data_IF_725660298089
#
_entry.id   IF_725660298089
#
_cell.length_a   1.000
_cell.length_b   1.000
_cell.length_c   1.000
_cell.angle_alpha   90.00
_cell.angle_beta   90.00
_cell.angle_gamma   90.00
#
_symmetry.space_group_name_H-M   'P 1'
#
loop_
_entity.id
_entity.type
_entity.pdbx_description
1 polymer ?
#
# COMPACT_ATOMS: atom_id res chain seq x y z
N UNK A 1 -28.25 6.87 17.29
CA UNK A 1 -28.92 6.36 16.21
C UNK A 1 -27.84 5.59 15.68
N UNK A 2 -27.19 6.94 14.83
CA UNK A 2 -26.21 6.47 13.62
C UNK A 2 -24.85 6.47 13.84
N UNK A 3 -24.52 6.65 15.16
CA UNK A 3 -22.85 6.62 16.22
C UNK A 3 -23.28 4.74 16.13
N UNK A 4 -24.18 4.13 16.81
CA UNK A 4 -24.33 3.03 17.36
C UNK A 4 -24.54 1.83 15.93
N UNK A 5 -24.85 2.25 14.87
CA UNK A 5 -24.69 1.58 13.39
C UNK A 5 -23.09 1.88 12.82
N UNK A 6 -22.86 2.79 13.19
CA UNK A 6 -21.28 2.68 12.46
C UNK A 6 -20.49 1.68 13.72
N UNK A 7 -20.49 1.59 14.94
CA UNK A 7 -20.25 0.84 16.05
C UNK A 7 -20.45 -0.20 15.53
N UNK A 8 -21.76 -0.86 15.36
CA UNK A 8 -21.79 -2.44 14.59
C UNK A 8 -21.62 -2.81 13.31
N UNK A 9 -21.20 -1.86 12.61
CA UNK A 9 -20.26 -1.96 11.10
C UNK A 9 -19.11 -1.99 11.54
N UNK A 10 -18.84 -1.40 12.33
CA UNK A 10 -16.79 -1.49 12.75
C UNK A 10 -16.70 -2.43 13.46
N UNK A 11 -17.34 -3.32 14.74
CA UNK A 11 -16.85 -4.42 15.31
C UNK A 11 -17.28 -5.78 14.00
N UNK A 12 -18.58 -5.99 12.99
CA UNK A 12 -18.39 -6.69 12.15
C UNK A 12 -17.70 -6.75 11.20
N UNK A 13 -16.51 -5.49 10.89
CA UNK A 13 -15.50 -5.70 9.86
C UNK A 13 -14.21 -5.32 10.24
N UNK A 14 -14.55 -5.40 11.70
CA UNK A 14 -13.02 -5.39 12.76
C UNK A 14 -12.59 -6.85 12.41
N UNK A 15 -11.59 -7.51 11.24
CA UNK A 15 -10.74 -8.62 11.36
C UNK A 15 -10.12 -8.45 12.98
N UNK A 16 -10.93 -10.14 13.84
CA UNK A 16 -10.35 -10.40 14.90
C UNK A 16 -9.02 -11.08 14.84
N UNK A 17 -9.05 -11.35 13.62
CA UNK A 17 -7.29 -12.35 13.79
C UNK A 17 -6.32 -11.20 13.09
N UNK A 18 -5.84 -10.78 13.93
CA UNK A 18 -4.28 -9.35 13.60
C UNK A 18 -3.66 -10.24 12.58
N UNK A 19 -3.13 -11.26 12.53
CA UNK A 19 -2.40 -11.90 11.34
C UNK A 19 -3.07 -12.20 9.98
N UNK A 20 -4.71 -12.02 9.60
CA UNK A 20 -4.74 -12.00 8.57
C UNK A 20 -4.53 -10.51 7.98
N UNK A 21 -4.84 -9.60 9.23
CA UNK A 21 -4.72 -8.22 9.16
C UNK A 21 -3.13 -7.24 8.76
N UNK A 22 -1.73 -8.27 9.28
CA UNK A 22 -0.79 -8.00 9.13
C UNK A 22 -0.78 -8.08 7.75
N UNK A 23 -1.25 -9.67 7.06
CA UNK A 23 -1.02 -10.06 5.35
C UNK A 23 -1.38 -9.30 4.76
N UNK A 24 -2.69 -9.01 4.98
CA UNK A 24 -3.60 -7.87 4.33
C UNK A 24 -2.90 -6.75 3.82
N UNK A 25 -2.47 -5.87 5.46
CA UNK A 25 -1.63 -4.67 4.89
C UNK A 25 0.04 -5.09 4.65
N UNK A 26 0.64 -5.98 4.56
CA UNK A 26 1.91 -6.39 3.65
C UNK A 26 1.47 -6.44 2.57
N UNK A 27 0.73 -6.95 2.07
CA UNK A 27 0.11 -7.97 0.61
C UNK A 27 -0.39 -6.24 -0.47
N UNK A 28 -1.16 -5.65 0.39
CA UNK A 28 -1.65 -4.20 -0.10
C UNK A 28 -0.49 -2.88 -0.25
N UNK A 29 0.76 -3.24 0.66
CA UNK A 29 1.80 -2.38 0.86
C UNK A 29 2.53 -2.45 -0.92
N UNK A 30 3.05 -4.21 -0.84
CA UNK A 30 3.74 -4.38 -1.96
C UNK A 30 3.09 -4.38 -3.37
N UNK A 31 1.91 -4.58 -3.29
CA UNK A 31 1.20 -4.18 -4.39
C UNK A 31 1.07 -3.13 -5.19
N UNK A 32 1.08 -1.91 -3.89
CA UNK A 32 0.42 -0.61 -4.34
C UNK A 32 2.81 -0.39 -4.96
N UNK A 33 3.40 -0.73 -4.28
CA UNK A 33 4.63 -0.22 -4.51
C UNK A 33 5.12 -1.10 -6.29
N UNK A 34 4.70 -2.28 -6.49
CA UNK A 34 5.26 -2.88 -8.26
C UNK A 34 4.15 -2.11 -8.60
N UNK A 35 3.03 -1.41 -8.83
CA UNK A 35 2.18 -1.01 -9.42
C UNK A 35 2.68 0.35 -9.86
N UNK A 36 2.80 1.28 -9.37
CA UNK A 36 3.44 2.06 -9.53
C UNK A 36 5.19 2.12 -9.93
N UNK A 37 6.16 0.98 -9.06
CA UNK A 37 6.88 0.97 -9.69
C UNK A 37 7.85 0.68 -11.05
N UNK A 38 6.78 -0.82 -11.34
CA UNK A 38 6.61 -1.72 -12.66
C UNK A 38 5.47 -0.47 -13.44
N UNK A 39 4.95 0.34 -13.01
CA UNK A 39 4.14 0.43 -13.76
C UNK A 39 4.27 2.09 -14.31
N UNK A 40 5.48 2.37 -13.84
CA UNK A 40 6.59 3.59 -13.93
C UNK A 40 7.37 3.22 -15.57
N UNK A 41 7.80 2.34 -15.17
CA UNK A 41 8.70 1.53 -16.44
C UNK A 41 7.33 0.92 -17.62
N UNK A 42 6.90 0.67 -17.15
CA UNK A 42 6.32 -0.10 -18.18
C UNK A 42 5.32 1.46 -18.83
N UNK A 43 5.17 2.77 -18.65
CA UNK A 43 5.07 3.83 -18.92
C UNK A 43 5.92 4.27 -20.26
N UNK A 44 7.12 4.09 -19.27
CA UNK A 44 8.51 4.36 -19.77
C UNK A 44 8.96 3.57 -21.13
N UNK A 45 8.68 2.42 -21.39
CA UNK A 45 8.63 1.06 -22.33
C UNK A 45 8.06 1.19 -23.25
N UNK A 46 6.54 1.21 -23.08
CA UNK A 46 5.24 1.55 -23.99
C UNK A 46 5.35 2.98 -24.81
N UNK A 47 5.37 4.25 -24.09
CA UNK A 47 5.64 5.24 -24.77
C UNK A 47 6.92 5.37 -25.56
N UNK A 48 7.62 4.53 -25.61
CA UNK A 48 8.69 4.69 -26.35
C UNK A 48 10.06 5.48 -26.03
N UNK A 49 9.92 6.24 -24.73
CA UNK A 49 10.55 7.08 -24.45
C UNK A 49 9.89 8.61 -24.48
N UNK A 50 8.76 8.79 -25.27
CA UNK A 50 7.83 10.17 -25.52
C UNK A 50 7.51 10.53 -24.05
N UNK A 51 6.87 9.88 -23.13
CA UNK A 51 6.26 10.77 -22.10
C UNK A 51 7.09 9.61 -20.63
N UNK A 52 8.32 8.89 -20.92
CA UNK A 52 8.88 8.36 -19.60
C UNK A 52 10.81 8.46 -19.58
N UNK A 53 10.60 10.00 -19.57
CA UNK A 53 11.59 10.31 -18.76
C UNK A 53 12.34 9.71 -17.90
N UNK A 54 14.11 9.86 -17.35
CA UNK A 54 14.19 8.98 -16.49
C UNK A 54 13.62 9.69 -15.23
N UNK A 55 13.21 10.66 -15.07
CA UNK A 55 12.68 11.35 -13.68
C UNK A 55 11.63 11.23 -13.40
N UNK A 56 10.67 10.64 -14.32
CA UNK A 56 9.25 10.08 -13.93
C UNK A 56 9.36 8.82 -13.52
N UNK A 57 10.41 8.17 -14.13
CA UNK A 57 10.69 6.77 -13.33
C UNK A 57 10.69 6.89 -12.12
N UNK A 58 11.95 7.64 -11.76
CA UNK A 58 12.42 7.96 -10.11
C UNK A 58 10.94 8.55 -9.13
N UNK A 59 10.30 9.33 -10.01
CA UNK A 59 8.97 9.83 -9.21
C UNK A 59 7.95 9.12 -8.88
N UNK A 60 7.64 7.99 -9.96
CA UNK A 60 6.75 6.72 -9.74
C UNK A 60 7.57 6.06 -8.54
N UNK A 61 8.78 5.70 -8.89
CA UNK A 61 9.30 4.41 -7.80
C UNK A 61 9.03 5.23 -5.97
N UNK A 62 9.46 6.72 -6.15
CA UNK A 62 9.78 7.15 -4.84
C UNK A 62 8.53 7.41 -4.43
N UNK A 63 7.27 7.60 -5.33
CA UNK A 63 5.74 7.96 -4.69
C UNK A 63 5.00 6.43 -4.41
N UNK A 64 5.77 5.43 -5.23
CA UNK A 64 4.92 4.04 -4.80
C UNK A 64 5.42 3.40 -3.31
N UNK A 65 6.59 3.94 -3.66
CA UNK A 65 7.08 3.62 -1.96
C UNK A 65 6.87 4.05 -0.69
N UNK A 66 6.73 5.24 -0.92
CA UNK A 66 5.43 6.58 0.26
C UNK A 66 4.26 6.19 0.17
N UNK A 67 3.55 5.62 -0.65
CA UNK A 67 2.43 4.87 -0.22
C UNK A 67 2.22 3.88 -0.05
N UNK A 68 2.91 2.12 -0.15
CA UNK A 68 3.18 1.47 0.14
C UNK A 68 3.23 1.69 1.78
N UNK A 69 4.27 2.23 2.33
CA UNK A 69 4.54 2.59 3.57
C UNK A 69 3.83 3.47 4.27
N UNK A 70 2.85 4.68 3.73
CA UNK A 70 1.66 5.21 4.32
C UNK A 70 0.39 3.98 4.49
N UNK A 71 -0.02 2.94 3.49
CA UNK A 71 -0.73 1.91 3.51
C UNK A 71 -0.57 0.41 4.63
N UNK A 72 0.93 0.66 4.64
CA UNK A 72 1.15 -0.95 5.64
C UNK A 72 1.46 -0.48 7.09
N UNK A 73 1.57 1.35 7.54
CA UNK A 73 2.56 1.65 8.65
C UNK A 73 0.85 1.60 9.18
N UNK A 74 -0.28 1.94 9.23
CA UNK A 74 -1.34 1.76 10.26
C UNK A 74 -1.70 0.22 10.80
N UNK A 75 -0.98 -0.39 10.22
CA UNK A 75 -1.69 -1.95 10.81
C UNK A 75 -0.58 -2.47 12.26
N UNK A 76 0.61 -2.18 12.19
CA UNK A 76 1.75 -2.47 13.17
C UNK A 76 1.80 -2.39 14.80
N UNK A 77 0.41 -1.38 15.10
CA UNK A 77 1.08 -0.91 16.15
C UNK A 77 0.58 -1.46 17.67
N UNK A 78 0.46 -2.94 17.58
CA UNK A 78 0.73 -3.72 18.97
C UNK A 78 1.83 -4.71 18.95
N UNK A 79 2.91 -5.48 17.83
CA UNK A 79 3.40 -6.31 18.25
C UNK A 79 4.71 -5.43 17.44
N UNK A 80 5.77 -6.15 18.86
CA UNK A 80 6.85 -5.54 18.76
C UNK A 80 7.62 -6.35 17.54
N UNK A 81 8.27 -5.39 16.41
CA UNK A 81 8.84 -5.84 15.59
C UNK A 81 8.48 -6.79 14.24
N UNK A 82 7.59 -6.31 13.53
CA UNK A 82 8.07 -6.85 12.19
C UNK A 82 7.29 -6.23 11.01
N UNK A 83 7.44 -4.94 10.15
CA UNK A 83 7.00 -5.01 9.27
C UNK A 83 7.62 -4.60 7.99
N UNK A 84 8.11 -5.95 7.57
CA UNK A 84 8.96 -5.59 6.47
C UNK A 84 8.14 -4.94 5.29
N UNK A 85 8.39 -3.29 5.06
CA UNK A 85 8.23 -2.89 3.89
C UNK A 85 9.09 -3.15 3.31
N UNK A 86 9.11 -4.31 2.02
CA UNK A 86 10.41 -5.02 1.64
C UNK A 86 11.08 -5.93 2.50
#
# INVERSE_FOLDING_TARGET
MELDSLRSLREKVTLRHAIIREFLAEFLGTFVLILFGCGSVAQAVLSRGALGEPLTIHIGFTTGVMLAVYVSGGVSGNRIIHTCIA
#
